data_IF_559501628142
#
_entry.id   IF_559501628142
#
_cell.length_a   1.000
_cell.length_b   1.000
_cell.length_c   1.000
_cell.angle_alpha   90.00
_cell.angle_beta   90.00
_cell.angle_gamma   90.00
#
_symmetry.space_group_name_H-M   'P 1'
#
loop_
_entity.id
_entity.type
_entity.pdbx_description
1 polymer ?
#
# COMPACT_ATOMS: atom_id res chain seq x y z
N UNK A 1 67.19 -26.65 20.53
CA UNK A 1 66.59 -25.80 21.46
C UNK A 1 66.01 -24.96 21.33
N UNK A 2 64.40 -24.89 21.90
CA UNK A 2 63.60 -24.29 22.93
C UNK A 2 63.82 -22.72 22.66
N UNK A 3 62.73 -21.83 22.03
CA UNK A 3 61.58 -21.83 22.27
C UNK A 3 61.56 -20.62 22.97
N UNK A 4 60.62 -19.32 22.65
CA UNK A 4 59.65 -18.84 23.20
C UNK A 4 59.48 -17.51 22.82
N UNK A 5 58.07 -17.63 21.68
CA UNK A 5 56.80 -16.96 22.74
C UNK A 5 56.70 -15.70 24.04
N UNK A 6 55.87 -14.69 22.52
CA UNK A 6 55.05 -13.93 23.25
C UNK A 6 54.19 -12.71 22.29
N UNK A 7 53.33 -12.83 21.86
CA UNK A 7 51.61 -12.01 22.59
C UNK A 7 51.81 -10.67 21.34
N UNK A 8 50.77 -10.67 20.25
CA UNK A 8 49.49 -10.66 20.53
C UNK A 8 48.33 -9.58 20.89
N UNK A 9 47.80 -8.96 20.05
CA UNK A 9 46.73 -8.02 20.03
C UNK A 9 45.79 -7.90 18.88
N UNK A 10 44.91 -8.60 19.14
CA UNK A 10 43.57 -8.92 18.43
C UNK A 10 42.83 -7.63 18.47
N UNK A 11 42.75 -6.53 17.38
CA UNK A 11 41.46 -5.65 17.78
C UNK A 11 40.56 -6.24 16.63
N UNK A 12 39.28 -6.70 17.65
CA UNK A 12 38.25 -6.74 17.27
C UNK A 12 37.27 -5.38 17.04
N UNK A 13 37.18 -5.25 15.69
CA UNK A 13 36.56 -4.11 15.54
C UNK A 13 34.97 -4.18 15.08
N UNK A 14 34.21 -4.51 16.26
CA UNK A 14 32.24 -4.54 16.04
C UNK A 14 32.53 -2.90 15.77
N UNK A 15 31.90 -2.97 14.94
CA UNK A 15 31.27 -1.41 14.39
C UNK A 15 29.50 -1.60 14.46
N UNK A 16 29.21 -1.19 15.49
CA UNK A 16 27.55 -0.99 15.50
C UNK A 16 26.60 -0.66 14.61
N UNK A 17 25.66 -1.38 14.13
CA UNK A 17 25.27 -1.30 12.72
C UNK A 17 23.25 -1.10 13.59
N UNK A 18 23.57 -0.51 14.93
CA UNK A 18 21.77 -0.38 15.27
C UNK A 18 21.34 0.84 14.13
N UNK A 19 20.26 0.81 13.48
CA UNK A 19 19.94 1.21 12.65
C UNK A 19 19.15 2.23 13.76
N UNK A 20 19.16 3.38 14.07
CA UNK A 20 18.35 4.36 14.39
C UNK A 20 16.62 4.76 14.08
N UNK A 21 15.96 3.89 14.70
CA UNK A 21 14.27 4.04 14.55
C UNK A 21 14.28 5.98 14.93
N UNK A 22 13.56 6.76 13.88
CA UNK A 22 13.61 8.20 14.51
C UNK A 22 13.00 8.50 15.71
N UNK A 23 13.67 8.93 16.86
CA UNK A 23 13.65 9.17 17.81
C UNK A 23 12.29 10.33 17.63
N UNK A 24 11.15 9.70 18.09
CA UNK A 24 9.72 10.63 18.29
C UNK A 24 9.61 11.31 19.41
N UNK A 25 9.63 12.26 19.10
CA UNK A 25 9.62 13.75 20.46
C UNK A 25 8.67 13.44 21.48
N UNK A 26 8.69 12.51 22.92
CA UNK A 26 7.66 12.42 23.34
C UNK A 26 6.71 13.78 23.95
N UNK A 27 7.13 14.84 23.82
CA UNK A 27 6.64 15.59 24.49
C UNK A 27 6.47 16.83 23.37
N UNK A 28 5.19 16.52 21.71
CA UNK A 28 4.38 16.58 21.20
C UNK A 28 3.87 15.42 20.82
N UNK A 29 2.62 16.05 21.65
CA UNK A 29 1.38 15.12 21.32
C UNK A 29 1.14 14.24 19.31
N UNK A 30 1.46 14.01 19.17
CA UNK A 30 0.91 13.35 18.43
C UNK A 30 -0.40 13.58 17.63
N UNK A 31 -1.91 13.80 18.24
CA UNK A 31 -3.14 14.18 17.57
C UNK A 31 -2.67 16.10 17.71
N UNK A 32 -2.54 16.00 18.81
CA UNK A 32 -2.02 17.97 18.25
C UNK A 32 -1.49 18.35 16.70
N UNK A 33 -0.54 17.47 16.33
CA UNK A 33 0.17 18.02 15.05
C UNK A 33 -0.82 17.58 13.69
N UNK A 34 -1.46 16.94 13.79
CA UNK A 34 -3.06 16.73 12.64
C UNK A 34 -3.18 18.38 11.99
N UNK A 35 -3.32 18.85 11.02
CA UNK A 35 -4.40 19.89 10.42
C UNK A 35 -5.76 19.45 10.49
N UNK A 36 -6.05 20.37 10.98
CA UNK A 36 -7.79 19.85 11.04
C UNK A 36 -8.71 19.79 9.65
N UNK A 37 -8.26 20.62 8.33
CA UNK A 37 -8.15 20.20 7.49
C UNK A 37 -7.64 19.17 6.49
N UNK A 38 -6.85 17.96 7.17
CA UNK A 38 -6.29 17.37 6.94
C UNK A 38 -6.87 16.04 5.88
N UNK A 39 -6.86 16.29 4.50
CA UNK A 39 -7.44 15.11 3.66
C UNK A 39 -6.32 13.99 3.05
N UNK A 40 -6.34 12.86 2.57
CA UNK A 40 -5.10 12.55 1.64
C UNK A 40 -6.07 11.36 0.74
N UNK A 41 -5.89 11.96 -0.62
CA UNK A 41 -6.79 11.28 -1.97
C UNK A 41 -5.41 11.17 -2.69
N UNK A 42 -5.69 9.31 -2.81
CA UNK A 42 -4.22 8.81 -3.33
C UNK A 42 -5.15 7.53 -4.41
N UNK A 43 -4.76 7.70 -5.57
CA UNK A 43 -5.20 7.32 -6.72
C UNK A 43 -4.39 6.50 -7.69
N UNK A 44 -4.08 5.16 -8.24
CA UNK A 44 -3.49 4.57 -8.90
C UNK A 44 -4.09 4.27 -10.05
N UNK A 45 -3.80 3.81 -10.70
CA UNK A 45 -4.13 4.39 -12.26
C UNK A 45 -2.93 3.44 -12.95
N UNK A 46 -3.89 2.25 -13.85
CA UNK A 46 -3.12 1.17 -14.48
C UNK A 46 -3.66 1.40 -15.80
N UNK A 47 -3.21 1.28 -17.12
CA UNK A 47 -3.52 1.60 -18.80
C UNK A 47 -4.47 -0.18 -18.70
N UNK A 48 -5.92 0.19 -19.26
CA UNK A 48 -6.04 -0.63 -19.68
C UNK A 48 -5.60 -1.69 -20.35
N UNK A 49 -4.80 -1.91 -20.95
CA UNK A 49 -4.06 -2.83 -21.83
C UNK A 49 -2.91 -3.73 -20.77
N UNK A 50 -2.93 -3.56 -19.56
CA UNK A 50 -2.04 -3.89 -19.08
C UNK A 50 -2.93 -5.24 -18.16
N UNK A 51 -2.39 -6.25 -18.29
CA UNK A 51 -3.06 -7.39 -17.26
C UNK A 51 -3.13 -7.33 -15.83
N UNK A 52 -2.22 -6.11 -15.37
CA UNK A 52 -2.01 -6.04 -13.88
C UNK A 52 -1.59 -6.64 -12.78
N UNK A 53 -1.08 -5.99 -11.61
CA UNK A 53 -1.17 -7.51 -10.90
C UNK A 53 -1.81 -7.47 -9.98
N UNK A 54 -2.92 -7.97 -10.05
CA UNK A 54 -3.93 -8.35 -8.92
C UNK A 54 -3.83 -8.35 -7.54
N UNK A 55 -2.19 -9.03 -7.37
CA UNK A 55 -1.69 -9.25 -5.75
C UNK A 55 -1.17 -7.90 -5.16
N UNK A 56 -1.02 -7.15 -6.57
CA UNK A 56 0.43 -5.96 -5.09
C UNK A 56 -1.12 -4.74 -5.82
N UNK A 57 -2.43 -4.27 -4.52
CA UNK A 57 -2.55 -2.71 -4.47
C UNK A 57 -1.84 -1.54 -4.82
N UNK A 58 -0.71 -1.49 -4.84
CA UNK A 58 -0.16 -0.04 -5.33
C UNK A 58 0.11 -0.51 -7.33
N UNK A 59 0.35 -1.76 -7.61
CA UNK A 59 -0.17 -2.18 -9.48
C UNK A 59 -1.66 -2.56 -9.51
N UNK A 60 -2.87 -2.35 -9.22
CA UNK A 60 -4.04 -2.30 -9.44
C UNK A 60 -4.69 -1.21 -9.72
N UNK A 61 -5.73 -0.79 -10.34
CA UNK A 61 -6.57 0.34 -10.32
C UNK A 61 -7.30 0.46 -9.07
N UNK A 62 -7.24 1.98 -8.24
CA UNK A 62 -7.48 2.25 -6.96
C UNK A 62 -7.55 3.36 -6.65
N UNK A 63 -8.97 3.59 -5.44
CA UNK A 63 -8.68 4.93 -5.16
C UNK A 63 -8.81 5.00 -3.66
N UNK A 64 -8.50 5.71 -2.98
CA UNK A 64 -8.48 5.94 -1.04
C UNK A 64 -8.77 7.44 -1.07
N UNK A 65 -9.77 7.52 -0.42
CA UNK A 65 -9.93 9.21 -0.04
C UNK A 65 -10.23 8.71 1.13
N UNK A 66 -9.14 9.75 2.68
CA UNK A 66 -9.24 9.69 4.15
C UNK A 66 -9.77 11.61 4.08
N UNK A 67 -10.86 11.71 5.14
CA UNK A 67 -11.32 12.78 5.00
C UNK A 67 -10.75 12.91 6.69
N UNK A 68 -10.78 14.42 7.19
CA UNK A 68 -10.45 15.07 8.57
C UNK A 68 -11.14 14.10 9.45
N UNK A 69 -12.55 13.60 9.31
CA UNK A 69 -13.34 13.16 10.34
C UNK A 69 -13.20 11.80 10.71
N UNK A 70 -11.73 11.17 9.73
CA UNK A 70 -11.61 9.74 9.94
C UNK A 70 -12.18 8.91 8.87
N UNK A 71 -13.15 9.19 8.41
CA UNK A 71 -13.63 8.35 7.37
C UNK A 71 -12.31 7.81 5.96
N UNK A 72 -12.46 6.78 6.04
CA UNK A 72 -11.87 6.19 4.70
C UNK A 72 -12.68 5.87 3.78
N UNK A 73 -12.58 6.16 2.79
CA UNK A 73 -13.54 5.33 1.25
C UNK A 73 -12.24 4.94 0.53
N UNK A 74 -12.47 3.39 0.39
CA UNK A 74 -11.45 2.80 -0.64
C UNK A 74 -12.32 2.14 -1.53
N UNK A 75 -11.59 2.03 -3.08
CA UNK A 75 -12.45 0.84 -3.65
C UNK A 75 -11.09 0.79 -5.00
N UNK A 76 -10.88 -1.01 -5.22
CA UNK A 76 -9.69 -1.59 -6.22
C UNK A 76 -10.59 -2.16 -7.23
N UNK A 77 -10.34 -2.24 -7.96
CA UNK A 77 -10.15 -3.09 -9.25
C UNK A 77 -10.72 -2.52 -10.34
N UNK A 78 -10.96 -2.83 -11.71
CA UNK A 78 -11.41 -2.98 -12.78
C UNK A 78 -12.65 -1.24 -12.79
N UNK A 79 -12.18 -0.29 -13.67
CA UNK A 79 -13.02 0.67 -14.11
C UNK A 79 -12.67 1.91 -12.64
N UNK A 80 -11.94 1.25 -11.77
CA UNK A 80 -11.78 2.93 -10.64
C UNK A 80 -10.79 3.51 -11.80
N UNK A 81 -11.25 4.90 -11.28
CA UNK A 81 -11.00 6.14 -12.16
C UNK A 81 -10.53 7.13 -11.12
N UNK A 82 -9.93 8.73 -11.50
CA UNK A 82 -9.99 9.88 -11.17
C UNK A 82 -11.35 10.31 -10.69
N UNK A 83 -12.55 9.95 -11.29
CA UNK A 83 -13.94 10.39 -11.12
C UNK A 83 -14.57 9.79 -10.19
N UNK A 84 -14.19 8.33 -10.34
CA UNK A 84 -14.86 7.67 -9.47
C UNK A 84 -14.89 7.92 -7.86
N UNK A 85 -16.03 7.77 -6.95
CA UNK A 85 -16.69 7.70 -5.57
C UNK A 85 -16.26 6.27 -5.11
N UNK A 86 -15.50 6.52 -4.23
CA UNK A 86 -15.30 5.18 -3.61
C UNK A 86 -16.59 5.00 -2.73
N UNK A 87 -16.68 3.88 -2.08
CA UNK A 87 -17.63 4.02 -1.55
C UNK A 87 -16.70 3.99 0.18
N UNK A 88 -17.78 4.57 1.28
CA UNK A 88 -17.54 4.28 2.77
C UNK A 88 -16.94 2.81 3.45
N UNK A 89 -15.57 2.76 3.14
CA UNK A 89 -14.62 1.41 3.77
C UNK A 89 -14.59 1.09 5.40
N UNK A 90 -13.91 2.36 6.03
CA UNK A 90 -14.03 2.49 7.26
C UNK A 90 -13.74 3.74 8.23
N UNK A 91 -14.86 3.88 9.62
CA UNK A 91 -13.90 4.97 9.95
C UNK A 91 -12.52 4.66 10.75
N UNK A 92 -11.52 5.48 10.65
CA UNK A 92 -10.18 5.56 11.35
C UNK A 92 -10.28 6.20 12.78
N UNK A 93 -10.31 6.02 14.26
CA UNK A 93 -10.11 6.80 15.27
C UNK A 93 -8.92 7.54 15.03
N UNK A 94 -9.14 9.08 16.07
CA UNK A 94 -7.93 10.17 15.87
C UNK A 94 -6.41 9.62 15.79
N UNK A 95 -6.11 8.46 16.51
CA UNK A 95 -4.92 8.02 16.88
C UNK A 95 -4.35 7.23 15.02
N UNK A 96 -5.81 6.65 14.12
CA UNK A 96 -5.03 6.49 12.97
C UNK A 96 -5.06 7.19 12.38
N UNK A 97 -5.56 7.77 12.03
CA UNK A 97 -5.48 9.27 11.41
C UNK A 97 -3.80 10.10 11.86
N UNK A 98 -3.96 10.47 13.04
CA UNK A 98 -2.47 10.80 12.80
C UNK A 98 -1.11 10.03 12.61
N UNK A 99 -1.49 8.62 12.99
CA UNK A 99 -0.53 7.55 12.09
C UNK A 99 -0.35 7.88 10.89
N UNK A 100 -1.19 8.26 10.10
CA UNK A 100 -1.37 8.70 8.66
C UNK A 100 -1.11 9.87 8.55
N UNK A 101 -0.75 10.94 9.28
CA UNK A 101 -0.71 11.58 8.96
C UNK A 101 0.85 11.98 9.52
N UNK A 102 1.53 11.34 10.28
CA UNK A 102 2.98 10.84 10.61
C UNK A 102 3.59 10.22 9.71
N UNK A 103 2.95 9.13 9.13
CA UNK A 103 3.62 8.52 7.75
C UNK A 103 3.56 9.63 6.57
N UNK A 104 2.52 10.47 6.17
CA UNK A 104 2.78 11.66 5.28
C UNK A 104 3.64 12.59 5.60
N UNK A 105 3.92 12.68 6.27
CA UNK A 105 5.19 13.90 6.85
C UNK A 105 6.46 12.96 6.53
N UNK A 106 6.76 12.03 7.19
CA UNK A 106 7.75 10.87 7.14
C UNK A 106 8.23 10.84 5.10
N UNK A 107 7.15 10.36 4.81
CA UNK A 107 7.68 10.29 3.38
C UNK A 107 7.86 11.36 2.31
N UNK A 108 7.89 12.53 2.73
CA UNK A 108 7.84 13.71 2.22
C UNK A 108 7.08 14.38 2.11
N UNK A 109 5.33 13.80 1.49
CA UNK A 109 4.12 14.24 0.95
C UNK A 109 3.68 15.33 1.91
N UNK A 110 4.16 15.94 3.20
CA UNK A 110 3.90 16.95 3.70
C UNK A 110 4.58 18.58 3.07
N UNK A 111 5.73 18.32 2.49
CA UNK A 111 6.25 19.56 1.87
C UNK A 111 5.63 20.00 0.40
N UNK A 112 5.06 20.51 0.60
CA UNK A 112 4.45 21.35 -0.55
C UNK A 112 5.51 21.89 -1.23
N UNK A 113 6.79 22.39 -1.37
CA UNK A 113 8.01 22.88 -1.85
C UNK A 113 8.47 21.53 -3.12
N UNK A 114 8.18 20.33 -2.43
CA UNK A 114 8.67 18.77 -3.41
C UNK A 114 7.05 18.35 -4.75
N UNK A 115 6.23 19.52 -4.17
CA UNK A 115 4.96 18.83 -4.93
C UNK A 115 4.73 19.24 -6.29
N UNK A 116 4.28 18.27 -7.57
CA UNK A 116 4.40 18.47 -8.67
C UNK A 116 3.32 19.75 -8.97
N UNK A 117 3.87 20.52 -10.07
CA UNK A 117 3.11 21.96 -10.69
C UNK A 117 2.00 21.26 -11.58
N UNK A 118 1.04 20.83 -11.19
CA UNK A 118 0.04 20.25 -12.09
C UNK A 118 -1.34 20.87 -12.10
N UNK A 119 -2.16 20.86 -13.32
CA UNK A 119 -3.30 21.25 -13.80
C UNK A 119 -4.21 20.15 -13.32
N UNK A 120 -4.88 19.90 -13.98
CA UNK A 120 -5.98 18.86 -13.74
C UNK A 120 -5.39 17.39 -13.85
N UNK A 121 -4.84 16.33 -12.73
CA UNK A 121 -4.46 15.26 -12.92
C UNK A 121 -5.80 14.35 -13.89
N UNK A 122 -6.70 14.35 -14.02
CA UNK A 122 -7.44 13.67 -14.85
C UNK A 122 -7.42 13.76 -16.13
N UNK A 123 -6.38 14.57 -16.52
CA UNK A 123 -6.24 14.90 -17.71
C UNK A 123 -4.73 14.32 -18.10
N UNK A 124 -4.14 13.83 -17.11
CA UNK A 124 -3.19 12.77 -17.53
C UNK A 124 -3.10 11.50 -18.59
N UNK A 125 -2.06 11.23 -19.81
CA UNK A 125 -2.20 10.34 -19.99
C UNK A 125 -1.05 9.16 -19.68
N UNK A 126 -1.80 8.14 -19.51
CA UNK A 126 -0.56 7.22 -19.27
C UNK A 126 -0.20 6.13 -20.30
N UNK A 127 1.03 5.66 -20.71
CA UNK A 127 1.22 4.88 -21.84
C UNK A 127 0.52 3.53 -21.27
N UNK A 128 0.89 2.67 -22.51
CA UNK A 128 0.30 1.16 -22.31
C UNK A 128 0.77 0.32 -21.40
N UNK A 129 1.91 0.77 -21.12
CA UNK A 129 2.74 0.03 -19.83
C UNK A 129 3.06 0.45 -18.76
N UNK A 130 2.39 1.44 -18.31
CA UNK A 130 2.04 2.61 -17.21
C UNK A 130 1.67 2.79 -16.59
N UNK A 131 2.15 2.60 -15.45
CA UNK A 131 0.98 2.68 -13.86
C UNK A 131 1.44 4.16 -13.38
N UNK A 132 1.00 4.68 -12.76
CA UNK A 132 0.30 6.27 -12.20
C UNK A 132 0.17 6.43 -11.40
N UNK A 133 0.75 6.48 -9.61
CA UNK A 133 0.36 7.24 -8.80
C UNK A 133 0.26 8.60 -8.65
N UNK A 134 -1.53 8.79 -8.37
CA UNK A 134 -1.53 10.39 -7.90
C UNK A 134 -1.83 10.52 -6.64
N UNK A 135 -1.01 11.15 -5.55
CA UNK A 135 -1.22 11.63 -4.40
C UNK A 135 -1.51 12.99 -3.65
N UNK A 136 -2.61 13.39 -3.63
CA UNK A 136 -3.27 14.79 -3.46
C UNK A 136 -3.03 15.13 -2.05
N UNK A 137 -2.79 15.79 -0.85
CA UNK A 137 -2.74 15.84 -0.09
C UNK A 137 -3.60 17.50 0.39
N UNK A 138 -4.29 17.56 1.13
CA UNK A 138 -5.06 18.91 1.49
C UNK A 138 -4.38 19.00 3.25
N UNK A 139 -3.80 19.99 3.99
CA UNK A 139 -3.70 20.97 5.10
C UNK A 139 -3.18 21.63 5.23
N UNK A 140 -3.52 22.72 6.18
CA UNK A 140 -3.38 24.38 6.49
C UNK A 140 -4.08 25.25 5.60
N UNK A 141 -5.33 24.85 5.38
CA UNK A 141 -5.74 25.63 3.84
C UNK A 141 -5.38 25.46 2.13
N UNK A 142 -4.12 24.74 2.00
CA UNK A 142 -3.64 24.41 1.14
C UNK A 142 -3.76 23.10 0.57
N UNK A 143 -3.98 22.81 -1.24
CA UNK A 143 -3.84 21.36 -1.70
C UNK A 143 -2.58 21.14 -2.29
N UNK A 144 -1.95 20.26 -2.38
CA UNK A 144 -0.90 19.78 -3.40
C UNK A 144 -0.88 17.97 -3.87
N UNK A 145 -0.04 18.08 -5.18
CA UNK A 145 -0.22 16.30 -5.34
C UNK A 145 1.54 16.18 -5.96
N UNK A 146 1.39 14.82 -6.20
CA UNK A 146 2.29 14.37 -6.52
C UNK A 146 2.27 13.25 -7.50
N UNK A 147 2.75 12.64 -8.41
CA UNK A 147 2.88 11.70 -9.47
C UNK A 147 3.69 11.04 -9.43
N UNK A 148 3.86 10.01 -9.52
CA UNK A 148 5.12 9.28 -10.10
C UNK A 148 4.19 8.24 -11.06
N UNK A 149 4.57 8.27 -12.15
CA UNK A 149 4.67 7.25 -13.50
C UNK A 149 6.10 6.06 -13.41
N UNK A 150 5.51 5.16 -13.84
CA UNK A 150 6.64 3.59 -14.10
C UNK A 150 6.31 2.84 -14.57
N UNK A 151 6.67 2.15 -14.89
CA UNK A 151 6.23 0.97 -16.24
C UNK A 151 6.37 -0.37 -14.96
N UNK A 152 5.22 -1.28 -15.57
CA UNK A 152 4.46 -2.39 -14.66
C UNK A 152 6.27 -3.12 -14.03
N UNK A 153 7.04 -3.26 -15.41
CA UNK A 153 8.06 -4.53 -14.88
C UNK A 153 9.00 -3.61 -13.82
N UNK A 154 8.93 -2.39 -13.30
CA UNK A 154 10.34 -1.31 -13.29
C UNK A 154 9.40 -1.05 -11.51
N UNK A 155 10.73 -1.00 -10.71
CA UNK A 155 10.51 -0.55 -9.49
C UNK A 155 9.83 0.69 -8.69
N UNK A 156 8.44 0.53 -8.40
CA UNK A 156 7.63 1.22 -8.12
C UNK A 156 8.19 2.15 -6.90
N UNK A 157 7.98 3.84 -7.14
CA UNK A 157 8.39 4.33 -6.45
C UNK A 157 8.05 3.93 -4.74
N UNK A 158 9.18 4.33 -3.89
CA UNK A 158 8.60 2.98 -2.69
C UNK A 158 7.92 4.08 -1.44
N UNK A 159 8.04 5.30 -1.68
CA UNK A 159 6.88 6.00 -0.71
C UNK A 159 5.72 5.87 -0.97
N UNK A 160 5.17 6.34 -2.67
CA UNK A 160 4.04 5.71 -2.68
C UNK A 160 3.78 4.63 -2.52
N UNK A 161 4.33 3.75 -2.88
CA UNK A 161 3.90 2.53 -2.83
C UNK A 161 3.72 2.02 -1.42
N UNK A 162 4.28 2.63 0.01
CA UNK A 162 4.38 2.22 1.14
C UNK A 162 3.27 2.84 1.68
N UNK A 163 2.99 4.57 1.24
CA UNK A 163 1.45 5.03 1.55
C UNK A 163 0.50 4.04 1.12
N UNK A 164 0.24 3.88 -0.03
CA UNK A 164 -0.82 2.92 -0.95
C UNK A 164 -1.20 1.57 -0.15
N UNK A 165 -0.49 0.86 -0.11
CA UNK A 165 -0.15 -0.50 1.09
C UNK A 165 -0.93 -0.21 2.26
N UNK A 166 -0.20 1.12 3.30
CA UNK A 166 -0.91 1.37 4.21
C UNK A 166 -2.03 1.91 4.48
N UNK A 167 -2.96 2.48 3.29
CA UNK A 167 -4.48 2.79 2.96
C UNK A 167 -4.85 1.62 2.97
N UNK A 168 -4.67 0.93 1.84
CA UNK A 168 -5.46 -0.49 1.44
C UNK A 168 -5.66 -1.37 2.51
N UNK A 169 -4.44 -1.59 3.55
CA UNK A 169 -4.46 -2.58 4.57
C UNK A 169 -5.76 -1.53 5.80
N UNK A 170 -6.00 -0.45 6.13
CA UNK A 170 -6.34 0.34 6.71
C UNK A 170 -7.99 0.32 6.35
N UNK A 171 -7.89 0.12 4.62
CA UNK A 171 -9.29 0.02 3.96
C UNK A 171 -9.51 -1.34 3.74
N UNK A 172 -8.98 -2.37 4.58
CA UNK A 172 -9.39 -3.89 4.34
C UNK A 172 -9.27 -4.53 3.34
N UNK A 173 -8.11 -3.94 1.96
CA UNK A 173 -7.94 -4.23 0.52
C UNK A 173 -7.09 -5.27 1.02
N UNK A 174 -7.58 -6.60 -0.08
CA UNK A 174 -6.59 -7.96 0.89
C UNK A 174 -5.74 -7.76 -0.63
N UNK A 175 -4.10 -7.27 -0.19
CA UNK A 175 -2.91 -7.56 -0.53
C UNK A 175 -3.23 -9.57 -1.49
N UNK A 176 -3.60 -9.89 -2.51
CA UNK A 176 -3.61 -11.20 -2.66
C UNK A 176 -2.17 -11.51 -2.78
N UNK A 177 -1.54 -12.91 -1.54
CA UNK A 177 -0.86 -13.79 -1.77
C UNK A 177 -0.36 -14.13 -3.89
N UNK A 178 0.77 -13.81 -3.91
CA UNK A 178 1.18 -13.66 -5.45
C UNK A 178 0.18 -15.19 -6.28
N UNK A 179 0.54 -15.35 -7.11
CA UNK A 179 -0.50 -16.27 -8.11
C UNK A 179 0.42 -17.93 -7.65
N UNK A 180 1.61 -17.63 -7.10
CA UNK A 180 2.33 -19.17 -6.15
C UNK A 180 1.42 -19.45 -5.14
N UNK A 181 0.16 -18.82 -4.89
CA UNK A 181 0.09 -19.43 -3.60
C UNK A 181 -1.55 -19.40 -3.68
N UNK A 182 -2.04 -20.05 -5.10
CA UNK A 182 -3.02 -21.10 -5.12
C UNK A 182 -2.83 -22.18 -4.42
N UNK A 183 -3.01 -22.41 -3.22
CA UNK A 183 -3.34 -23.72 -2.90
C UNK A 183 -4.18 -24.38 -3.70
N UNK A 184 -3.68 -25.55 -4.19
CA UNK A 184 -4.36 -26.44 -4.92
C UNK A 184 -5.79 -26.94 -4.78
N UNK A 185 -7.03 -25.97 -5.39
CA UNK A 185 -8.36 -26.46 -4.74
C UNK A 185 -8.56 -27.83 -4.05
N UNK A 186 -8.27 -28.83 -3.02
CA UNK A 186 -8.18 -29.84 -2.81
C UNK A 186 -9.97 -30.40 -2.95
N UNK A 187 -9.73 -30.73 -4.32
CA UNK A 187 -11.29 -32.07 -4.30
C UNK A 187 -11.20 -33.07 -3.85
N UNK A 188 -11.39 -32.81 -2.65
CA UNK A 188 -12.08 -34.31 -1.73
C UNK A 188 -12.67 -35.11 -2.38
N UNK A 189 -11.80 -36.37 -3.21
CA UNK A 189 -12.55 -37.12 -3.56
C UNK A 189 -13.54 -37.95 -2.80
N UNK A 190 -14.94 -37.92 -2.21
CA UNK A 190 -15.52 -38.36 -1.42
C UNK A 190 -16.02 -39.91 -1.85
N UNK A 191 -15.17 -40.64 -2.50
CA UNK A 191 -14.85 -41.92 -2.95
C UNK A 191 -16.35 -42.88 -3.78
N UNK A 192 -16.48 -43.84 -4.33
CA UNK A 192 -17.49 -44.06 -5.29
C UNK A 192 -19.06 -43.61 -4.15
N UNK A 193 -19.87 -43.27 -5.37
CA UNK A 193 -21.45 -42.53 -4.88
C UNK A 193 -22.02 -44.00 -3.91
N UNK A 194 -22.30 -43.79 -2.90
CA UNK A 194 -23.05 -44.74 -1.71
C UNK A 194 -24.25 -45.24 -2.48
N UNK A 195 -24.52 -44.28 -3.14
CA UNK A 195 -25.89 -44.63 -3.41
C UNK A 195 -26.51 -45.89 -4.60
N UNK A 196 -24.80 -46.05 -5.35
CA UNK A 196 -25.14 -46.62 -6.43
C UNK A 196 -26.16 -48.30 -6.89
N UNK A 197 -25.76 -48.49 -5.65
CA UNK A 197 -26.34 -50.03 -5.47
C UNK A 197 -28.11 -49.73 -5.38
N UNK A 198 -28.46 -48.75 -4.70
CA UNK A 198 -29.79 -48.64 -4.64
C UNK A 198 -30.69 -47.88 -5.99
N UNK A 199 -29.92 -47.37 -6.85
CA UNK A 199 -30.49 -47.07 -8.49
C UNK A 199 -30.64 -48.16 -9.59
N UNK A 200 -30.28 -49.18 -8.80
CA UNK A 200 -30.80 -50.52 -10.03
C UNK A 200 -32.15 -51.06 -9.86
N UNK A 201 -32.74 -50.64 -8.43
CA UNK A 201 -34.14 -51.36 -8.26
C UNK A 201 -35.40 -50.76 -8.82
N UNK A 202 -34.64 -49.27 -9.29
CA UNK A 202 -36.39 -48.37 -9.56
C UNK A 202 -36.62 -48.78 -11.24
N UNK A 203 -36.31 -49.72 -11.54
CA UNK A 203 -36.72 -49.90 -13.07
C UNK A 203 -37.43 -51.32 -13.54
N UNK A 204 -37.94 -51.62 -12.85
CA UNK A 204 -38.98 -52.86 -12.74
C UNK A 204 -40.30 -52.55 -12.30
#
# INVERSE_FOLDING_TARGET
MRGTAAAGILTVLLLCGCQGQPRMDPDTDPLVAVPVDFTLDVTVMVHEDLPGDPSNVHRRPGKFILFPDGILHSDTGEGVSFDTRPAQTRTLHEGQVAQVWSLVRSLGFADRSRADSIGNPALEQIEPDQILHVITVTADSRRWSYLYTFEDVEPADAASTRLIRVLARLGWEREMPGAASREPVWRFDFGPDPYATLRTDDSR
#
